data_IF_858594471827
#
_entry.id   IF_858594471827
#
_cell.length_a   1.000
_cell.length_b   1.000
_cell.length_c   1.000
_cell.angle_alpha   90.00
_cell.angle_beta   90.00
_cell.angle_gamma   90.00
#
_symmetry.space_group_name_H-M   'P 1'
#
loop_
_entity.id
_entity.type
_entity.pdbx_description
1 polymer ?
#
# COMPACT_ATOMS: atom_id res chain seq x y z
N UNK A 1 -10.42 3.27 -25.18
CA UNK A 1 -11.55 2.61 -23.69
C UNK A 1 -10.68 2.51 -22.42
N UNK A 2 -11.46 3.33 -21.42
CA UNK A 2 -10.63 3.91 -20.12
C UNK A 2 -10.57 2.77 -19.48
N UNK A 3 -9.70 2.66 -18.46
CA UNK A 3 -9.22 1.55 -18.05
C UNK A 3 -8.81 2.79 -16.37
N UNK A 4 -10.13 2.37 -15.35
CA UNK A 4 -10.13 2.64 -13.92
C UNK A 4 -9.28 2.34 -13.52
N UNK A 5 -7.90 3.22 -12.48
CA UNK A 5 -7.02 2.69 -12.08
C UNK A 5 -7.71 2.84 -10.64
N UNK A 6 -7.15 2.00 -9.94
CA UNK A 6 -7.31 1.34 -8.33
C UNK A 6 -6.44 2.56 -7.31
N UNK A 7 -7.52 3.36 -7.06
CA UNK A 7 -6.67 4.26 -6.21
C UNK A 7 -6.58 3.43 -4.72
N UNK A 8 -5.51 3.36 -4.13
CA UNK A 8 -5.27 2.65 -2.85
C UNK A 8 -6.29 3.28 -1.67
N UNK A 9 -7.00 2.67 -1.39
CA UNK A 9 -8.04 3.42 0.06
C UNK A 9 -7.43 3.02 1.14
N UNK A 10 -6.61 3.73 1.85
CA UNK A 10 -6.47 3.75 3.29
C UNK A 10 -7.03 3.28 3.86
N UNK A 11 -7.27 2.48 5.10
CA UNK A 11 -8.51 2.21 6.49
C UNK A 11 -7.60 2.54 7.52
N UNK A 12 -8.17 4.08 7.85
CA UNK A 12 -8.05 3.89 9.12
C UNK A 12 -8.95 4.15 10.49
N UNK A 13 -8.56 3.39 11.81
CA UNK A 13 -9.59 3.62 13.01
C UNK A 13 -8.92 3.34 14.24
N UNK A 14 -8.08 4.19 15.04
CA UNK A 14 -8.86 4.67 16.28
C UNK A 14 -8.00 4.00 17.50
N UNK A 15 -7.03 3.98 17.84
CA UNK A 15 -6.41 3.88 19.27
C UNK A 15 -6.02 5.47 19.74
N UNK A 16 -6.86 6.43 19.69
CA UNK A 16 -6.99 7.76 20.17
C UNK A 16 -6.57 7.73 22.28
N UNK A 17 -5.59 7.81 22.57
CA UNK A 17 -5.72 8.07 24.07
C UNK A 17 -5.37 10.01 23.70
N UNK A 18 -6.12 11.16 24.01
CA UNK A 18 -5.88 12.58 24.12
C UNK A 18 -4.68 13.05 24.76
N UNK A 19 -3.68 13.71 23.93
CA UNK A 19 -3.21 14.61 24.20
C UNK A 19 -2.69 16.37 23.02
N UNK A 20 -3.87 17.23 23.82
CA UNK A 20 -3.23 18.77 22.98
C UNK A 20 -3.01 19.01 21.63
N UNK A 21 -3.72 19.81 21.44
CA UNK A 21 -3.66 20.74 19.83
C UNK A 21 -2.63 21.65 19.50
N UNK A 22 -2.05 21.56 18.16
CA UNK A 22 -0.94 22.31 17.90
C UNK A 22 -1.23 22.94 16.22
N UNK A 23 -1.54 24.17 16.07
CA UNK A 23 -2.36 24.12 14.80
C UNK A 23 -0.95 24.75 13.95
N UNK A 24 -0.67 24.49 12.66
CA UNK A 24 0.66 25.03 11.61
C UNK A 24 0.02 24.50 10.55
N UNK A 25 0.51 25.25 9.38
CA UNK A 25 -0.55 25.30 8.45
C UNK A 25 -0.49 24.28 6.92
N UNK A 26 -1.50 23.86 7.10
CA UNK A 26 -1.96 23.47 5.82
C UNK A 26 -1.22 22.27 4.61
N UNK A 27 -0.76 21.30 5.21
CA UNK A 27 -0.27 19.79 4.43
C UNK A 27 -1.63 19.10 4.84
N UNK A 28 -3.53 19.15 5.04
CA UNK A 28 -4.28 18.82 5.27
C UNK A 28 -4.39 17.84 4.25
N UNK A 29 -4.05 15.93 4.19
CA UNK A 29 -4.69 15.10 3.61
C UNK A 29 -6.50 14.72 3.99
N UNK A 30 -7.45 16.17 3.93
CA UNK A 30 -8.55 15.89 4.31
C UNK A 30 -9.27 16.18 2.96
N UNK A 31 -9.86 14.98 2.40
CA UNK A 31 -10.62 15.25 1.77
C UNK A 31 -10.54 13.19 0.79
N UNK A 32 -10.81 12.24 1.03
CA UNK A 32 -10.77 11.15 0.55
C UNK A 32 -12.42 10.38 0.98
N UNK A 33 -13.28 11.20 -0.38
CA UNK A 33 -14.97 10.23 0.25
C UNK A 33 -14.82 8.63 -0.67
N UNK A 34 -14.91 7.92 0.39
CA UNK A 34 -14.66 6.35 -0.09
C UNK A 34 -15.58 5.86 -1.22
N UNK A 35 -15.01 4.88 -1.96
CA UNK A 35 -16.41 4.28 -2.51
C UNK A 35 -16.77 3.01 -2.08
N UNK A 36 -18.17 3.03 -1.58
CA UNK A 36 -18.87 2.00 -0.87
C UNK A 36 -18.77 0.88 -1.08
N UNK A 37 -18.06 0.04 -0.40
CA UNK A 37 -17.93 -1.49 -0.24
C UNK A 37 -18.69 -2.17 0.97
N UNK A 38 -19.21 -1.19 1.45
CA UNK A 38 -19.85 -1.42 2.73
C UNK A 38 -21.67 -1.33 2.46
N UNK A 39 -22.58 -2.69 2.73
CA UNK A 39 -23.91 -2.45 2.28
C UNK A 39 -24.05 -1.42 3.39
N UNK A 40 -25.40 -0.43 3.50
CA UNK A 40 -25.82 0.08 4.01
C UNK A 40 -27.18 -0.60 5.21
N UNK A 41 -27.24 -0.37 6.17
CA UNK A 41 -28.35 -0.78 6.51
C UNK A 41 -29.65 0.03 6.31
N UNK A 42 -30.58 -0.85 5.73
CA UNK A 42 -31.97 -0.70 4.79
C UNK A 42 -32.75 -0.06 5.75
N UNK A 43 -33.55 1.22 5.41
CA UNK A 43 -34.67 1.90 5.38
C UNK A 43 -35.48 2.10 4.28
N UNK A 44 -36.27 1.08 4.30
CA UNK A 44 -37.07 0.40 3.06
C UNK A 44 -38.15 2.28 2.64
N UNK A 45 -38.23 1.84 1.08
CA UNK A 45 -39.31 1.30 0.59
C UNK A 45 -39.80 1.23 -1.24
N UNK A 46 -40.00 0.17 -1.88
CA UNK A 46 -40.34 0.53 -3.33
C UNK A 46 -39.39 -0.09 -4.35
N UNK A 47 -40.07 -1.57 -4.61
CA UNK A 47 -39.75 -2.16 -5.55
C UNK A 47 -39.82 -1.94 -6.98
N UNK A 48 -39.29 -2.00 -8.38
CA UNK A 48 -39.32 -3.64 -8.54
C UNK A 48 -38.13 -4.13 -9.51
N UNK A 49 -37.32 -5.57 -9.09
CA UNK A 49 -36.92 -6.78 -9.77
C UNK A 49 -35.99 -5.99 -10.85
N UNK A 50 -34.86 -6.94 -10.10
CA UNK A 50 -33.85 -7.47 -11.09
C UNK A 50 -33.25 -8.89 -10.34
N UNK A 51 -32.95 -9.97 -11.32
CA UNK A 51 -32.69 -10.91 -10.85
C UNK A 51 -31.91 -11.39 -9.64
N UNK A 52 -32.21 -12.33 -9.19
CA UNK A 52 -31.22 -13.53 -7.87
C UNK A 52 -30.37 -14.10 -8.34
N UNK A 53 -28.99 -12.75 -8.37
CA UNK A 53 -27.86 -13.28 -8.11
C UNK A 53 -27.83 -13.69 -6.94
N UNK A 54 -27.82 -15.26 -6.55
CA UNK A 54 -27.42 -15.84 -5.36
C UNK A 54 -26.17 -15.25 -5.11
N UNK A 55 -26.34 -14.34 -4.06
CA UNK A 55 -24.61 -14.03 -3.40
C UNK A 55 -24.45 -15.64 -2.71
N UNK A 56 -23.60 -16.37 -3.59
CA UNK A 56 -23.25 -17.08 -3.06
C UNK A 56 -21.79 -16.80 -2.03
N UNK A 57 -21.82 -17.93 -1.00
CA UNK A 57 -20.99 -17.32 0.54
C UNK A 57 -19.73 -17.21 0.13
N UNK A 58 -19.44 -15.69 -0.09
CA UNK A 58 -17.98 -14.92 -0.14
C UNK A 58 -17.46 -15.48 1.46
N UNK A 59 -17.22 -16.69 1.63
CA UNK A 59 -15.83 -17.11 2.93
C UNK A 59 -15.20 -16.05 3.55
N UNK A 60 -15.39 -15.24 4.34
CA UNK A 60 -14.69 -14.14 5.34
C UNK A 60 -13.66 -13.69 4.66
N UNK A 61 -13.44 -12.77 4.67
CA UNK A 61 -12.50 -12.02 4.30
C UNK A 61 -11.87 -10.91 5.01
N UNK A 62 -11.07 -9.82 5.47
CA UNK A 62 -10.21 -10.56 6.03
C UNK A 62 -9.98 -10.34 7.62
N UNK A 63 -9.53 -11.18 8.46
CA UNK A 63 -9.27 -11.78 9.27
C UNK A 63 -8.44 -10.26 10.20
N UNK A 64 -8.84 -9.08 10.82
CA UNK A 64 -8.56 -7.91 11.26
C UNK A 64 -7.53 -8.72 12.85
N UNK A 65 -7.25 -9.68 13.34
CA UNK A 65 -6.41 -9.99 14.03
C UNK A 65 -5.09 -10.41 13.04
N UNK A 66 -5.33 -11.14 12.28
CA UNK A 66 -3.88 -11.28 11.63
C UNK A 66 -3.70 -10.11 10.80
N UNK A 67 -3.96 -9.35 10.39
CA UNK A 67 -3.31 -8.02 10.04
C UNK A 67 -2.79 -7.23 10.77
N UNK A 68 -3.27 -7.31 12.34
CA UNK A 68 -2.35 -6.01 13.52
C UNK A 68 -1.21 -6.86 13.71
N UNK A 69 -1.72 -8.21 13.33
CA UNK A 69 -0.37 -9.23 14.00
C UNK A 69 0.76 -8.83 12.93
N UNK A 70 0.53 -8.99 11.79
CA UNK A 70 1.30 -8.58 10.38
C UNK A 70 1.97 -7.58 10.31
N UNK A 71 1.27 -6.32 10.71
CA UNK A 71 1.73 -5.15 11.11
C UNK A 71 2.55 -4.85 12.08
N UNK A 72 2.66 -5.43 13.19
CA UNK A 72 3.23 -5.16 14.08
C UNK A 72 4.65 -6.08 14.08
N UNK A 73 4.34 -7.00 13.49
CA UNK A 73 5.42 -8.26 12.93
C UNK A 73 6.67 -7.45 11.97
N UNK A 74 6.09 -6.45 11.40
CA UNK A 74 6.89 -5.78 9.94
C UNK A 74 7.68 -4.44 10.98
N UNK A 75 6.85 -4.00 12.10
CA UNK A 75 7.91 -2.51 12.80
C UNK A 75 8.73 -3.86 13.53
N UNK A 76 8.51 -4.97 14.30
CA UNK A 76 9.52 -5.17 14.84
C UNK A 76 10.79 -6.13 13.78
N UNK A 77 11.11 -6.35 12.96
CA UNK A 77 11.79 -6.76 11.85
C UNK A 77 12.54 -5.61 11.39
N UNK A 78 11.85 -4.62 11.06
CA UNK A 78 12.62 -3.05 10.75
C UNK A 78 13.53 -2.42 12.36
N UNK A 79 12.63 -2.83 13.24
CA UNK A 79 13.21 -2.35 14.87
C UNK A 79 14.56 -2.88 14.88
N UNK A 80 14.42 -4.22 14.85
CA UNK A 80 15.80 -5.43 14.99
C UNK A 80 16.34 -5.22 13.78
N UNK A 81 16.14 -4.93 12.95
CA UNK A 81 17.20 -4.65 11.47
C UNK A 81 17.39 -6.23 11.44
N UNK A 82 16.94 -7.28 11.70
CA UNK A 82 17.14 -8.92 11.96
C UNK A 82 15.98 -9.56 11.09
N UNK A 83 16.25 -10.49 10.85
CA UNK A 83 15.41 -11.55 9.71
C UNK A 83 14.87 -12.34 10.55
N UNK A 84 13.95 -12.01 11.56
CA UNK A 84 13.45 -13.17 12.96
C UNK A 84 12.42 -13.94 11.49
N UNK A 85 12.37 -15.03 12.49
CA UNK A 85 11.86 -15.91 11.52
C UNK A 85 10.22 -15.73 12.19
N UNK A 86 10.13 -15.96 13.22
CA UNK A 86 8.71 -15.90 14.15
C UNK A 86 7.99 -14.98 13.62
N UNK A 87 8.65 -13.79 13.41
CA UNK A 87 8.04 -12.57 13.11
C UNK A 87 7.68 -12.64 11.08
N UNK A 88 8.71 -13.18 10.37
CA UNK A 88 8.31 -13.43 8.98
C UNK A 88 7.43 -14.08 8.93
N UNK A 89 6.82 -15.62 10.03
CA UNK A 89 5.91 -16.34 9.59
C UNK A 89 4.60 -15.85 9.99
N UNK A 90 4.61 -14.52 10.63
CA UNK A 90 3.64 -13.48 10.69
C UNK A 90 2.90 -12.98 9.79
N UNK A 91 3.75 -12.59 9.19
CA UNK A 91 3.95 -11.53 8.04
C UNK A 91 3.27 -12.51 6.87
N UNK A 92 4.29 -13.94 6.51
CA UNK A 92 3.69 -15.14 5.79
C UNK A 92 2.46 -15.62 6.08
N UNK A 93 1.60 -15.54 7.62
CA UNK A 93 0.16 -16.19 7.57
C UNK A 93 -0.90 -15.17 6.86
N UNK A 94 -0.43 -13.81 6.89
CA UNK A 94 -1.18 -13.03 6.50
C UNK A 94 -1.59 -12.60 4.96
N UNK A 95 -0.64 -13.40 4.31
CA UNK A 95 -0.41 -13.69 2.99
C UNK A 95 -1.21 -14.88 2.45
N UNK A 96 -1.02 -15.86 3.63
CA UNK A 96 -1.39 -16.85 3.16
C UNK A 96 -3.28 -17.08 3.27
N UNK A 97 -3.59 -15.92 4.82
CA UNK A 97 -5.38 -15.58 4.82
C UNK A 97 -5.00 -14.69 3.11
N UNK A 98 -5.19 -13.94 2.72
CA UNK A 98 -5.17 -13.37 1.27
C UNK A 98 -5.13 -14.26 0.45
N UNK A 99 -4.63 -15.21 0.08
CA UNK A 99 -4.54 -16.43 -1.09
C UNK A 99 -5.95 -17.33 -0.24
N UNK A 100 -6.06 -17.10 0.12
CA UNK A 100 -7.56 -18.27 0.54
C UNK A 100 -8.69 -17.14 0.44
N UNK A 101 -8.30 -15.76 0.58
CA UNK A 101 -9.45 -14.88 0.41
C UNK A 101 -9.29 -14.75 -1.51
N UNK A 102 -8.86 -14.48 -1.72
CA UNK A 102 -8.23 -13.74 -3.56
C UNK A 102 -8.96 -14.90 -4.24
N UNK A 103 -9.07 -16.14 -4.03
CA UNK A 103 -9.42 -17.44 -5.04
C UNK A 103 -8.24 -17.34 -6.22
N UNK A 104 -8.97 -17.77 -7.19
CA UNK A 104 -8.15 -17.57 -8.20
C UNK A 104 -8.06 -16.15 -8.99
N UNK A 105 -7.29 -15.82 -8.27
CA UNK A 105 -6.35 -14.31 -8.82
C UNK A 105 -5.55 -14.82 -10.28
N UNK A 106 -5.54 -13.91 -11.35
CA UNK A 106 -4.63 -14.08 -12.45
C UNK A 106 -3.84 -12.86 -12.27
N UNK A 107 -2.52 -12.24 -13.01
CA UNK A 107 -1.37 -11.55 -12.94
C UNK A 107 -2.30 -10.50 -14.00
N UNK A 108 -2.44 -8.93 -13.95
CA UNK A 108 -2.64 -8.35 -14.75
C UNK A 108 -1.57 -8.61 -16.15
N UNK A 109 -2.06 -8.10 -16.97
CA UNK A 109 -0.98 -8.34 -18.42
C UNK A 109 -0.22 -7.44 -18.42
N UNK A 110 -0.01 -5.82 -17.95
CA UNK A 110 1.03 -5.25 -17.81
C UNK A 110 0.75 -4.39 -16.06
N UNK A 111 2.19 -3.71 -15.82
CA UNK A 111 1.84 -3.05 -14.54
C UNK A 111 1.63 -1.75 -15.06
N UNK A 112 0.53 -1.01 -14.14
CA UNK A 112 0.53 0.80 -14.19
C UNK A 112 2.05 1.25 -13.59
N UNK A 113 2.39 2.21 -14.06
CA UNK A 113 3.47 3.16 -13.45
C UNK A 113 3.46 3.28 -11.95
N UNK A 114 3.78 3.35 -11.29
CA UNK A 114 3.16 3.42 -9.70
C UNK A 114 3.33 4.85 -9.21
N UNK A 115 3.47 6.13 -9.74
CA UNK A 115 3.87 7.47 -9.86
C UNK A 115 2.59 8.07 -10.53
N UNK A 116 1.51 8.19 -10.90
CA UNK A 116 0.62 9.23 -11.46
C UNK A 116 1.14 10.56 -11.65
N UNK A 117 0.81 10.96 -13.36
CA UNK A 117 1.01 12.16 -13.30
C UNK A 117 2.70 12.44 -14.06
N UNK A 118 3.49 11.33 -14.06
CA UNK A 118 4.91 11.21 -14.45
C UNK A 118 5.43 10.20 -15.55
N UNK A 119 6.08 10.24 -16.32
CA UNK A 119 6.88 9.59 -17.42
C UNK A 119 7.68 8.53 -16.54
N UNK A 120 7.50 7.26 -16.58
CA UNK A 120 8.60 6.15 -15.96
C UNK A 120 10.07 6.47 -16.89
N UNK A 121 10.28 6.70 -18.01
CA UNK A 121 11.57 7.45 -18.70
C UNK A 121 11.97 8.65 -18.31
N UNK A 122 11.54 9.10 -17.38
CA UNK A 122 11.91 10.26 -16.79
C UNK A 122 12.17 10.08 -14.82
N UNK A 123 11.51 9.41 -14.65
CA UNK A 123 11.17 9.22 -13.01
C UNK A 123 12.01 8.30 -12.65
N UNK A 124 12.41 6.77 -13.44
CA UNK A 124 13.69 5.33 -12.75
C UNK A 124 14.49 6.65 -12.55
N UNK A 125 15.32 6.30 -11.59
CA UNK A 125 16.28 6.51 -10.88
C UNK A 125 17.57 6.15 -11.29
N UNK A 126 18.94 6.55 -11.55
CA UNK A 126 19.61 6.00 -12.28
C UNK A 126 19.84 6.24 -14.22
N UNK A 127 20.77 5.63 -14.29
CA UNK A 127 20.46 5.49 -16.04
C UNK A 127 20.23 4.29 -16.22
N UNK A 128 18.60 4.40 -16.95
CA UNK A 128 17.63 3.31 -17.38
C UNK A 128 17.16 2.08 -15.99
N UNK A 129 17.40 2.63 -14.61
CA UNK A 129 16.80 2.03 -13.54
C UNK A 129 18.35 1.43 -12.85
N UNK A 130 19.36 1.84 -13.29
CA UNK A 130 21.08 1.12 -12.58
C UNK A 130 20.95 1.69 -11.25
N UNK A 131 19.99 1.83 -10.76
CA UNK A 131 20.05 2.24 -8.98
C UNK A 131 19.26 1.11 -8.58
N UNK A 132 18.98 -0.09 -9.32
CA UNK A 132 18.71 -1.19 -8.48
C UNK A 132 19.46 -1.94 -8.38
N UNK A 133 20.29 -2.77 -7.45
CA UNK A 133 20.73 -3.47 -7.02
C UNK A 133 21.22 -4.75 -6.37
N UNK A 134 20.42 -6.19 -7.06
CA UNK A 134 19.84 -7.41 -5.98
C UNK A 134 21.54 -7.83 -5.14
N UNK A 135 21.56 -7.08 -4.55
CA UNK A 135 22.56 -8.05 -3.47
C UNK A 135 22.28 -9.28 -3.36
N UNK A 136 22.99 -10.29 -3.52
CA UNK A 136 22.60 -11.91 -2.99
C UNK A 136 22.63 -11.90 -1.44
N UNK A 137 23.46 -11.51 -1.05
CA UNK A 137 23.89 -11.14 0.73
C UNK A 137 22.96 -10.70 1.38
N UNK A 138 21.85 -10.05 1.02
CA UNK A 138 20.66 -9.41 1.64
C UNK A 138 19.44 -10.96 1.97
N UNK A 139 19.26 -11.57 3.11
CA UNK A 139 18.63 -12.26 2.94
C UNK A 139 16.91 -11.69 3.34
N UNK A 140 16.47 -11.03 3.66
CA UNK A 140 15.29 -10.20 3.89
C UNK A 140 15.31 -8.58 3.98
N UNK A 141 14.24 -8.24 3.63
CA UNK A 141 13.63 -6.78 2.90
C UNK A 141 13.80 -5.58 4.19
N UNK A 142 13.92 -5.81 5.36
CA UNK A 142 14.65 -5.09 6.64
C UNK A 142 16.20 -4.96 6.55
N UNK A 143 16.95 -6.52 6.19
CA UNK A 143 18.25 -6.39 6.35
C UNK A 143 19.22 -4.80 5.54
N UNK A 144 19.61 -4.65 6.85
CA UNK A 144 21.02 -3.79 5.46
C UNK A 144 21.97 -4.17 5.34
N UNK A 145 22.02 -3.16 4.02
CA UNK A 145 23.13 -3.68 2.75
C UNK A 145 23.37 -2.64 2.20
N UNK A 146 24.35 -2.80 1.23
CA UNK A 146 24.60 -2.00 -0.07
C UNK A 146 24.07 -2.81 -1.07
N UNK A 147 22.63 -1.86 -1.90
CA UNK A 147 22.05 -2.24 -2.70
C UNK A 147 21.28 -2.50 -2.55
N UNK A 148 19.66 -1.20 -2.75
CA UNK A 148 18.53 -1.73 -2.53
C UNK A 148 17.52 -2.30 -3.11
N UNK A 149 16.93 -3.58 -3.22
CA UNK A 149 16.26 -4.30 -4.08
C UNK A 149 15.00 -3.90 -4.28
N UNK A 150 15.16 -2.43 -4.92
CA UNK A 150 13.79 -1.28 -5.20
C UNK A 150 14.33 -0.16 -5.79
N UNK A 151 13.63 0.25 -6.84
CA UNK A 151 13.84 1.50 -7.79
C UNK A 151 13.20 2.92 -7.22
N UNK A 152 14.08 3.66 -6.86
CA UNK A 152 13.95 4.88 -6.71
C UNK A 152 13.05 5.58 -7.66
N UNK A 153 12.14 6.29 -7.43
CA UNK A 153 11.42 7.32 -8.37
C UNK A 153 11.59 8.54 -8.26
N UNK A 154 12.27 9.09 -9.28
CA UNK A 154 12.04 10.73 -8.37
C UNK A 154 11.40 11.49 -9.36
N UNK A 155 10.56 12.63 -8.77
CA UNK A 155 9.41 13.72 -9.20
C UNK A 155 10.73 14.80 -9.33
N UNK A 156 10.19 15.18 -10.89
CA UNK A 156 11.56 16.71 -10.88
C UNK A 156 10.25 18.04 -10.39
N UNK A 157 10.84 18.40 -9.21
CA UNK A 157 9.89 19.67 -8.38
C UNK A 157 10.51 20.90 -8.20
N UNK A 158 11.02 21.24 -9.40
CA UNK A 158 11.34 22.63 -9.33
C UNK A 158 11.16 23.76 -7.77
N UNK A 159 10.31 23.66 -7.35
CA UNK A 159 9.66 24.64 -6.84
C UNK A 159 9.21 23.88 -5.21
N UNK A 160 9.81 22.53 -4.98
CA UNK A 160 9.21 21.76 -3.90
C UNK A 160 7.95 22.27 -3.41
N UNK A 161 7.10 22.11 -4.32
CA UNK A 161 5.76 22.25 -3.48
C UNK A 161 4.55 20.79 -4.17
N UNK A 162 5.53 19.83 -4.46
CA UNK A 162 4.84 18.39 -4.43
C UNK A 162 3.88 18.56 -5.09
N UNK A 163 4.04 19.24 -6.52
CA UNK A 163 3.01 19.28 -7.92
C UNK A 163 3.79 19.72 -8.96
N UNK A 164 3.31 19.31 -10.10
CA UNK A 164 3.83 19.38 -11.13
C UNK A 164 3.37 21.06 -11.80
N UNK A 165 4.07 21.49 -13.15
CA UNK A 165 3.80 22.45 -13.85
C UNK A 165 2.43 23.19 -13.81
N UNK A 166 1.61 22.30 -14.10
CA UNK A 166 -0.10 22.13 -14.09
C UNK A 166 -0.53 22.28 -12.98
N UNK A 167 0.05 22.06 -11.41
CA UNK A 167 -0.12 22.31 -10.18
C UNK A 167 -1.28 21.23 -9.79
N UNK A 168 -1.13 19.90 -10.51
CA UNK A 168 -1.70 18.29 -10.31
C UNK A 168 -0.70 17.63 -9.05
N UNK A 169 -0.84 17.09 -8.35
CA UNK A 169 -0.11 15.70 -7.19
C UNK A 169 -0.07 14.70 -8.12
N UNK A 170 1.23 14.26 -7.53
CA UNK A 170 1.81 13.04 -7.77
C UNK A 170 1.75 11.92 -6.86
N UNK A 171 0.17 11.26 -7.02
CA UNK A 171 -0.42 10.68 -6.24
C UNK A 171 0.18 8.93 -6.54
N UNK A 172 0.96 8.23 -5.31
CA UNK A 172 1.18 6.98 -5.32
C UNK A 172 -0.26 6.15 -6.31
N UNK A 173 -0.22 5.22 -7.05
CA UNK A 173 -0.92 4.38 -7.61
C UNK A 173 -0.28 2.68 -7.24
N UNK A 174 -1.31 1.82 -7.34
CA UNK A 174 -1.31 0.51 -7.18
C UNK A 174 -0.64 0.21 -8.39
N UNK A 175 0.60 -1.03 -8.70
CA UNK A 175 0.89 -1.22 -9.90
C UNK A 175 0.18 -2.35 -10.60
N UNK A 176 -0.59 -3.26 -9.49
CA UNK A 176 -1.90 -3.58 -10.03
C UNK A 176 -2.68 -4.15 -8.79
N UNK A 177 -4.37 -4.65 -8.75
CA UNK A 177 -5.03 -4.78 -7.74
C UNK A 177 -4.41 -6.14 -7.22
N UNK A 178 -4.66 -5.45 -5.64
CA UNK A 178 -3.60 -6.21 -4.53
C UNK A 178 -4.54 -5.92 -3.08
N UNK A 179 -4.02 -6.88 -2.26
CA UNK A 179 -4.32 -6.30 -0.61
C UNK A 179 -3.40 -5.56 0.31
N UNK A 180 -3.49 -4.82 0.95
CA UNK A 180 -2.79 -3.94 2.01
C UNK A 180 -2.28 -4.85 2.87
N UNK A 181 -0.91 -4.85 3.20
CA UNK A 181 -0.73 -6.17 4.04
C UNK A 181 0.15 -5.13 4.86
N UNK A 182 0.50 -4.28 4.93
CA UNK A 182 0.85 -3.04 6.10
C UNK A 182 0.82 -1.58 5.56
N UNK A 183 0.33 -0.78 6.10
CA UNK A 183 0.17 0.54 6.12
C UNK A 183 1.19 1.80 7.15
N UNK A 184 1.65 2.06 6.98
CA UNK A 184 2.55 2.88 7.91
C UNK A 184 2.22 4.64 7.43
N UNK A 185 1.88 5.28 8.29
CA UNK A 185 1.85 7.17 8.19
C UNK A 185 2.90 7.24 9.38
N UNK A 186 2.71 8.98 9.51
CA UNK A 186 3.01 9.44 10.82
C UNK A 186 4.36 9.85 10.84
N UNK A 187 5.26 9.15 10.40
CA UNK A 187 6.61 9.36 10.22
C UNK A 187 6.94 11.00 9.99
N UNK A 188 8.07 11.17 10.77
CA UNK A 188 9.07 12.90 11.00
C UNK A 188 10.08 12.96 11.06
N UNK A 189 10.31 13.93 10.43
CA UNK A 189 11.82 13.73 10.16
C UNK A 189 12.83 13.80 11.48
N UNK A 190 13.60 12.99 11.25
CA UNK A 190 14.23 12.32 12.89
C UNK A 190 14.06 10.97 13.60
N UNK A 191 12.66 10.71 12.92
CA UNK A 191 12.38 9.19 13.46
C UNK A 191 13.53 7.81 13.41
N UNK A 192 13.63 7.50 14.07
CA UNK A 192 14.74 6.34 14.59
C UNK A 192 14.36 5.36 13.15
N UNK A 193 13.06 4.76 12.53
CA UNK A 193 12.36 4.07 11.47
C UNK A 193 12.67 4.59 10.19
N UNK A 194 14.03 4.33 9.42
CA UNK A 194 14.29 4.59 8.07
C UNK A 194 13.12 4.36 7.15
N UNK A 195 12.62 5.25 6.35
CA UNK A 195 11.81 4.56 5.18
C UNK A 195 10.49 5.48 4.94
N UNK A 196 10.35 6.64 5.86
CA UNK A 196 8.98 7.40 5.54
C UNK A 196 8.00 6.68 5.95
N UNK A 197 6.65 7.00 5.22
CA UNK A 197 5.44 6.55 4.98
C UNK A 197 5.22 5.66 4.51
N UNK A 198 4.80 4.50 4.45
CA UNK A 198 4.80 3.01 3.28
C UNK A 198 3.60 2.30 3.47
N UNK A 199 3.76 1.69 2.39
CA UNK A 199 2.49 0.60 2.30
C UNK A 199 3.40 -0.53 1.53
N UNK A 200 3.31 -1.58 2.16
CA UNK A 200 3.33 -3.14 1.52
C UNK A 200 1.76 -4.02 0.58
N UNK A 201 1.98 -4.29 -0.55
CA UNK A 201 0.75 -4.57 -1.22
C UNK A 201 1.12 -5.90 -1.73
N UNK A 202 0.07 -7.30 -1.15
CA UNK A 202 0.19 -8.22 -1.78
C UNK A 202 -0.43 -8.28 -2.97
N UNK A 203 0.12 -9.18 -4.16
CA UNK A 203 -0.67 -9.03 -5.27
C UNK A 203 -0.30 -10.43 -5.68
N UNK A 204 -1.81 -11.16 -5.58
CA UNK A 204 -2.34 -12.33 -5.49
C UNK A 204 -1.76 -13.27 -6.84
N UNK A 205 -2.30 -12.25 -7.45
CA UNK A 205 -2.13 -13.16 -9.06
C UNK A 205 -0.88 -13.40 -9.29
N UNK A 206 0.56 -12.85 -8.58
CA UNK A 206 1.63 -12.68 -9.22
C UNK A 206 2.39 -13.58 -7.92
N UNK A 207 1.89 -14.01 -6.68
CA UNK A 207 2.17 -14.17 -5.23
C UNK A 207 3.41 -12.96 -4.77
N UNK A 208 3.45 -11.76 -5.02
CA UNK A 208 4.53 -11.34 -4.78
C UNK A 208 3.84 -10.08 -3.80
N UNK A 209 4.22 -9.02 -3.30
CA UNK A 209 4.67 -8.26 -2.22
C UNK A 209 5.44 -6.91 -3.11
N UNK A 210 4.37 -5.82 -3.18
CA UNK A 210 5.29 -4.60 -3.50
C UNK A 210 5.32 -3.87 -2.62
N UNK A 211 6.62 -2.89 -2.66
CA UNK A 211 6.37 -2.31 -1.44
C UNK A 211 6.47 -0.45 -1.87
N UNK A 212 6.16 0.70 -1.18
CA UNK A 212 5.98 1.57 -1.35
C UNK A 212 6.30 2.58 -0.68
N UNK A 213 7.17 3.49 -0.44
CA UNK A 213 8.13 4.29 0.68
C UNK A 213 8.48 5.98 -0.37
#
# INVERSE_FOLDING_TARGET
MGRAASAIALLFSMLTTSAARAEGPDGGWADFSLPSCLPSPAQGAGAPDAGTATAGDAGACPDLAILAAADQADLRLREADECDPEELARLAEAVKMFDSCAGKSSPAKSWVFPVANISPALAIGGAGGSGYVRNPGIKCFVSKGAGHPAHDLFVHDHRQSSRDKEGRRFPAVAVEDGYVLVARDGWQPGDELKGGNYVMLYLPGRQQIAYYA
#
